data_IF_549017592524
#
_entry.id   IF_549017592524
#
_cell.length_a   1.000
_cell.length_b   1.000
_cell.length_c   1.000
_cell.angle_alpha   90.00
_cell.angle_beta   90.00
_cell.angle_gamma   90.00
#
_symmetry.space_group_name_H-M   'P 1'
#
loop_
_entity.id
_entity.type
_entity.pdbx_description
1 polymer ?
#
# COMPACT_ATOMS: atom_id res chain seq x y z
N UNK A 1 1.11 43.34 -3.72
CA UNK A 1 1.92 42.66 -3.07
C UNK A 1 2.65 42.34 -1.35
N UNK A 2 2.19 41.24 -1.45
CA UNK A 2 1.80 40.83 0.17
C UNK A 2 3.03 40.32 0.39
N UNK A 3 4.20 41.28 1.48
CA UNK A 3 5.21 41.06 1.50
C UNK A 3 5.10 40.28 2.89
N UNK A 4 5.04 38.69 2.81
CA UNK A 4 5.45 37.56 3.92
C UNK A 4 6.04 38.09 4.97
N UNK A 5 6.35 37.84 6.08
CA UNK A 5 7.21 38.07 7.14
C UNK A 5 8.61 36.81 6.79
N UNK A 6 9.52 37.11 6.92
CA UNK A 6 10.97 36.30 6.81
C UNK A 6 10.75 34.72 8.36
N UNK A 7 10.86 34.08 7.51
CA UNK A 7 11.15 32.22 9.01
C UNK A 7 11.67 32.74 10.01
N UNK A 8 12.76 33.65 10.45
CA UNK A 8 13.40 33.75 11.58
C UNK A 8 12.15 35.03 12.24
N UNK A 9 11.51 35.57 11.59
CA UNK A 9 10.78 36.67 12.22
C UNK A 9 9.26 35.84 12.83
N UNK A 10 8.94 34.98 11.91
CA UNK A 10 7.85 33.70 12.50
C UNK A 10 8.39 33.24 13.53
N UNK A 11 9.13 32.35 13.52
CA UNK A 11 10.04 31.60 15.06
C UNK A 11 10.51 32.56 16.04
N UNK A 12 10.38 34.29 15.58
CA UNK A 12 10.82 34.88 16.93
C UNK A 12 9.18 34.96 17.58
N UNK A 13 8.04 35.74 16.77
CA UNK A 13 6.97 35.49 16.76
C UNK A 13 6.16 34.62 17.50
N UNK A 14 7.18 33.36 17.28
CA UNK A 14 6.27 32.13 17.61
C UNK A 14 6.71 31.47 19.26
N UNK A 15 8.06 32.43 19.73
CA UNK A 15 8.57 32.22 20.76
C UNK A 15 7.53 33.40 21.80
N UNK A 16 7.62 34.76 21.09
CA UNK A 16 7.42 36.07 21.91
C UNK A 16 6.38 36.91 21.33
N UNK A 17 5.14 37.01 21.53
CA UNK A 17 4.10 37.98 20.45
C UNK A 17 4.70 39.08 20.56
N UNK A 18 4.85 40.25 19.45
CA UNK A 18 5.14 41.85 19.59
C UNK A 18 3.96 42.34 18.70
N UNK A 19 4.03 44.12 19.32
CA UNK A 19 2.87 44.29 18.79
C UNK A 19 2.49 44.85 17.71
N UNK A 20 3.62 45.26 16.64
CA UNK A 20 3.43 45.36 15.17
C UNK A 20 3.61 44.31 14.34
N UNK A 21 4.24 43.23 14.53
CA UNK A 21 3.35 41.90 14.28
C UNK A 21 2.31 41.22 14.15
N UNK A 22 1.86 41.11 15.07
CA UNK A 22 0.24 41.18 15.29
C UNK A 22 -0.50 41.63 14.44
N UNK A 23 -0.30 42.65 14.11
CA UNK A 23 -0.97 43.50 12.81
C UNK A 23 -1.15 42.74 11.56
N UNK A 24 0.21 42.16 10.94
CA UNK A 24 0.20 41.77 10.30
C UNK A 24 -0.33 40.29 9.90
N UNK A 25 -0.20 39.64 11.33
CA UNK A 25 -0.86 38.02 11.32
C UNK A 25 -2.38 38.37 11.05
N UNK A 26 -3.04 39.47 11.49
CA UNK A 26 -4.85 39.95 11.47
C UNK A 26 -4.66 39.68 10.04
N UNK A 27 -3.90 40.37 8.72
CA UNK A 27 -4.02 40.63 7.55
C UNK A 27 -3.57 39.41 6.78
N UNK A 28 -2.59 38.73 7.14
CA UNK A 28 -2.34 37.48 6.84
C UNK A 28 -2.47 35.75 7.26
N UNK A 29 -3.33 35.09 6.46
CA UNK A 29 -3.54 34.24 6.66
C UNK A 29 -2.72 33.04 6.96
N UNK A 30 -1.50 33.22 5.96
CA UNK A 30 -0.36 32.10 5.65
C UNK A 30 0.52 31.86 6.52
N UNK A 31 0.97 33.56 6.93
CA UNK A 31 1.98 34.04 8.11
C UNK A 31 1.44 33.39 9.53
N UNK A 32 0.15 33.33 9.75
CA UNK A 32 -0.59 32.79 10.65
C UNK A 32 -0.61 31.54 11.09
N UNK A 33 -1.22 30.74 9.91
CA UNK A 33 -0.72 29.03 10.16
C UNK A 33 0.42 28.94 10.34
N UNK A 34 1.41 29.25 9.32
CA UNK A 34 3.28 29.27 10.10
C UNK A 34 3.33 29.42 11.51
N UNK A 35 2.86 30.57 11.62
CA UNK A 35 3.12 30.88 13.15
C UNK A 35 2.26 29.81 14.16
N UNK A 36 1.10 29.49 13.85
CA UNK A 36 0.51 28.14 14.64
C UNK A 36 1.27 26.85 14.65
N UNK A 37 1.64 26.67 13.71
CA UNK A 37 1.95 25.56 13.68
C UNK A 37 3.67 25.37 14.28
N UNK A 38 4.57 26.33 14.08
CA UNK A 38 5.64 26.61 15.06
C UNK A 38 5.43 26.98 16.80
N UNK A 39 4.19 27.38 16.85
CA UNK A 39 3.40 27.45 18.40
C UNK A 39 3.46 25.91 18.83
N UNK A 40 2.47 25.19 18.00
CA UNK A 40 2.24 23.70 18.35
C UNK A 40 3.56 22.44 18.76
N UNK A 41 4.40 22.84 18.12
CA UNK A 41 5.47 22.16 17.65
C UNK A 41 6.62 23.30 18.50
N UNK A 42 6.28 24.20 19.22
CA UNK A 42 7.47 24.93 19.96
C UNK A 42 8.02 24.20 20.94
N UNK A 43 9.59 23.05 20.71
CA UNK A 43 10.35 23.20 21.85
C UNK A 43 11.11 23.44 22.78
N UNK A 44 10.77 25.46 22.20
CA UNK A 44 11.50 26.40 22.72
C UNK A 44 10.64 26.70 23.82
N UNK A 45 11.37 26.39 25.05
CA UNK A 45 10.80 27.14 26.40
C UNK A 45 10.71 26.03 27.61
N UNK A 46 10.78 24.80 26.74
CA UNK A 46 10.59 23.37 27.79
C UNK A 46 12.01 23.34 27.83
N UNK A 47 12.77 22.80 29.33
CA UNK A 47 14.14 22.13 29.47
C UNK A 47 14.05 21.19 28.83
N UNK A 48 15.54 21.38 28.22
CA UNK A 48 15.84 20.57 27.52
C UNK A 48 15.34 18.45 28.27
N UNK A 49 14.83 17.83 27.76
CA UNK A 49 14.69 16.63 28.54
C UNK A 49 16.03 15.93 28.29
N UNK A 50 16.44 15.22 29.43
CA UNK A 50 17.63 14.44 29.52
C UNK A 50 17.54 13.66 28.63
N UNK A 51 18.51 13.17 27.98
CA UNK A 51 18.90 12.52 26.86
C UNK A 51 18.45 10.94 27.33
N UNK A 52 17.67 10.29 26.33
CA UNK A 52 17.21 9.02 26.83
C UNK A 52 18.69 8.35 27.15
N UNK A 53 18.48 7.27 28.51
CA UNK A 53 19.59 6.41 28.57
C UNK A 53 19.90 5.24 27.17
N UNK A 54 21.53 5.55 26.64
CA UNK A 54 21.93 4.35 25.54
C UNK A 54 21.75 3.24 25.48
N UNK A 55 21.51 2.32 26.78
CA UNK A 55 20.53 0.95 26.95
C UNK A 55 19.02 0.91 26.29
N UNK A 56 18.87 2.23 26.39
CA UNK A 56 16.86 2.07 26.01
C UNK A 56 16.73 2.70 24.26
N UNK A 57 18.03 3.73 24.19
CA UNK A 57 18.00 4.09 22.81
C UNK A 57 18.08 2.50 21.58
N UNK A 58 19.03 1.87 21.92
CA UNK A 58 19.38 0.48 21.50
C UNK A 58 18.58 -0.41 21.75
N UNK A 59 17.51 -0.67 22.81
CA UNK A 59 16.42 -1.96 22.90
C UNK A 59 15.19 -1.18 21.97
N UNK A 60 14.95 0.45 21.99
CA UNK A 60 14.43 0.88 20.49
C UNK A 60 14.47 0.62 19.06
N UNK A 61 16.06 0.71 18.89
CA UNK A 61 16.58 0.40 17.42
C UNK A 61 16.58 -1.13 16.87
N UNK A 62 16.73 -1.89 18.37
CA UNK A 62 16.63 -3.43 18.39
C UNK A 62 15.32 -3.88 17.74
N UNK A 63 14.19 -3.47 18.32
CA UNK A 63 12.59 -3.53 18.40
C UNK A 63 12.02 -3.22 17.25
N UNK A 64 12.98 -2.04 17.00
CA UNK A 64 12.20 -1.08 15.58
C UNK A 64 12.37 -2.04 14.48
N UNK A 65 13.83 -2.82 14.57
CA UNK A 65 14.70 -3.93 13.26
C UNK A 65 13.77 -5.16 13.64
N UNK A 66 13.84 -5.37 14.56
CA UNK A 66 13.07 -6.95 14.78
C UNK A 66 11.44 -6.29 14.12
N UNK A 67 10.65 -5.63 13.80
CA UNK A 67 9.61 -5.59 13.62
C UNK A 67 9.71 -5.44 12.11
N UNK A 68 10.76 -4.81 11.49
CA UNK A 68 11.47 -4.96 9.83
C UNK A 68 11.36 -6.34 9.62
N UNK A 69 12.14 -7.33 10.57
CA UNK A 69 12.14 -8.70 9.83
C UNK A 69 10.89 -9.14 10.50
N UNK A 70 9.97 -9.35 10.76
CA UNK A 70 8.80 -9.63 10.94
C UNK A 70 7.91 -9.24 9.67
N UNK A 71 8.33 -8.05 9.50
CA UNK A 71 7.36 -7.86 7.83
C UNK A 71 7.88 -8.64 6.68
N UNK A 72 9.13 -8.97 6.74
CA UNK A 72 9.95 -9.68 5.75
C UNK A 72 9.45 -11.01 5.70
N UNK A 73 8.70 -11.78 6.60
CA UNK A 73 8.00 -12.75 6.36
C UNK A 73 6.52 -12.94 6.75
N UNK A 74 5.85 -11.89 6.24
CA UNK A 74 4.29 -11.77 5.91
C UNK A 74 3.60 -12.82 5.04
N UNK A 75 3.25 -14.02 5.58
CA UNK A 75 1.90 -14.34 4.61
C UNK A 75 0.95 -14.05 4.49
N UNK A 76 0.81 -13.10 3.97
CA UNK A 76 -0.80 -12.46 3.94
C UNK A 76 -1.90 -13.71 3.34
N UNK A 77 -3.08 -13.70 4.04
CA UNK A 77 -3.94 -14.46 3.26
C UNK A 77 -4.60 -13.62 2.44
N UNK A 78 -5.22 -14.07 0.87
CA UNK A 78 -5.97 -13.26 0.39
C UNK A 78 -7.37 -14.09 0.74
N UNK A 79 -8.14 -12.67 0.50
CA UNK A 79 -9.85 -12.86 0.87
C UNK A 79 -10.54 -13.24 -0.77
N UNK A 80 -11.26 -13.59 -0.80
CA UNK A 80 -11.87 -14.07 -2.49
C UNK A 80 -13.04 -12.59 -2.10
N UNK A 81 -13.17 -11.48 -2.78
CA UNK A 81 -13.50 -10.67 -2.86
C UNK A 81 -15.04 -11.14 -4.18
N UNK A 82 -14.29 -11.54 -5.60
CA UNK A 82 -15.17 -11.69 -6.17
C UNK A 82 -15.15 -13.20 -6.86
N UNK A 83 -16.36 -13.73 -7.15
CA UNK A 83 -16.63 -15.07 -7.93
C UNK A 83 -17.29 -14.77 -8.61
N UNK A 84 -17.21 -15.00 -10.43
CA UNK A 84 -18.12 -14.82 -11.63
C UNK A 84 -19.38 -16.32 -11.62
N UNK A 85 -19.02 -17.00 -10.64
CA UNK A 85 -20.23 -18.58 -10.23
C UNK A 85 -21.33 -18.07 -9.08
N UNK A 86 -20.80 -17.21 -8.50
CA UNK A 86 -21.48 -17.06 -7.34
C UNK A 86 -22.35 -15.77 -7.55
N UNK A 87 -22.05 -15.05 -8.46
CA UNK A 87 -22.85 -13.97 -8.85
C UNK A 87 -24.03 -14.01 -9.61
N UNK A 88 -25.20 -13.65 -9.29
CA UNK A 88 -26.30 -13.99 -10.21
C UNK A 88 -26.44 -13.47 -11.67
N UNK A 89 -26.68 -14.65 -12.63
CA UNK A 89 -26.76 -14.41 -13.83
C UNK A 89 -27.74 -13.05 -14.15
N UNK A 90 -27.89 -11.76 -14.69
CA UNK A 90 -28.63 -10.99 -15.22
C UNK A 90 -29.79 -11.93 -15.90
N UNK A 91 -31.27 -11.72 -15.60
CA UNK A 91 -31.87 -12.48 -16.44
C UNK A 91 -32.22 -12.08 -17.52
N UNK A 92 -32.05 -12.94 -18.35
CA UNK A 92 -32.48 -12.40 -20.12
C UNK A 92 -31.02 -12.11 -20.66
N UNK A 93 -29.99 -12.29 -20.42
CA UNK A 93 -28.64 -13.00 -20.86
C UNK A 93 -28.62 -14.51 -21.90
N UNK A 94 -29.52 -14.62 -22.97
CA UNK A 94 -29.02 -15.65 -23.63
C UNK A 94 -27.16 -15.99 -24.13
N UNK A 95 -27.01 -15.69 -23.40
CA UNK A 95 -25.45 -16.62 -23.54
C UNK A 95 -25.46 -17.45 -22.48
N UNK A 96 -25.49 -19.08 -22.80
CA UNK A 96 -24.85 -20.00 -21.30
C UNK A 96 -23.61 -18.70 -20.58
N UNK A 97 -23.54 -18.36 -19.86
CA UNK A 97 -22.07 -17.50 -19.03
C UNK A 97 -21.58 -18.88 -19.11
N UNK A 98 -20.75 -19.54 -19.77
CA UNK A 98 -20.15 -21.12 -19.87
C UNK A 98 -20.11 -21.57 -18.64
N UNK A 99 -20.54 -22.63 -18.67
CA UNK A 99 -20.23 -23.54 -17.07
C UNK A 99 -18.62 -23.72 -17.69
N UNK A 100 -17.56 -24.00 -18.63
CA UNK A 100 -16.62 -23.49 -18.60
C UNK A 100 -15.83 -22.36 -18.81
N UNK A 101 -16.51 -21.07 -18.48
CA UNK A 101 -15.70 -20.22 -17.74
C UNK A 101 -15.58 -19.67 -16.32
N UNK A 102 -14.56 -19.10 -15.42
CA UNK A 102 -14.86 -18.88 -14.35
C UNK A 102 -13.49 -17.76 -14.02
N UNK A 103 -13.95 -16.46 -13.38
CA UNK A 103 -13.66 -15.47 -12.93
C UNK A 103 -13.34 -15.63 -11.57
N UNK A 104 -11.79 -15.00 -10.95
CA UNK A 104 -11.70 -15.14 -9.62
C UNK A 104 -11.07 -13.98 -9.46
N UNK A 105 -11.64 -13.11 -7.94
CA UNK A 105 -10.56 -11.78 -8.02
C UNK A 105 -10.25 -12.05 -6.16
N UNK A 106 -8.74 -12.20 -5.69
CA UNK A 106 -8.26 -12.47 -4.97
C UNK A 106 -7.98 -10.83 -4.16
N UNK A 107 -7.79 -10.72 -2.99
CA UNK A 107 -7.04 -9.47 -2.61
C UNK A 107 -6.59 -9.86 -0.92
N UNK A 108 -5.23 -8.98 -0.84
CA UNK A 108 -4.20 -8.84 0.24
C UNK A 108 -3.60 -7.71 0.20
N UNK A 109 -3.98 -6.90 1.73
CA UNK A 109 -3.08 -5.55 1.94
C UNK A 109 -3.40 -4.86 0.67
N UNK A 110 -2.09 -4.74 -0.33
CA UNK A 110 -1.84 -4.28 -1.62
C UNK A 110 -2.08 -4.84 -2.65
N UNK A 111 -2.11 -6.08 -2.65
CA UNK A 111 -2.22 -6.76 -4.00
C UNK A 111 -3.67 -7.76 -3.97
N UNK A 112 -4.18 -7.36 -5.71
CA UNK A 112 -4.91 -7.57 -5.76
C UNK A 112 -4.61 -8.77 -6.87
N UNK A 113 -5.04 -9.89 -6.90
CA UNK A 113 -4.83 -11.15 -7.90
C UNK A 113 -5.85 -11.71 -8.33
N UNK A 114 -6.03 -11.19 -10.14
CA UNK A 114 -7.09 -11.81 -10.84
C UNK A 114 -7.05 -12.89 -11.48
N UNK A 115 -7.61 -13.92 -11.53
CA UNK A 115 -7.50 -15.15 -12.47
C UNK A 115 -8.90 -15.49 -12.87
N UNK A 116 -8.60 -15.62 -14.16
CA UNK A 116 -9.50 -16.50 -15.08
C UNK A 116 -9.33 -18.07 -15.74
N UNK A 117 -10.39 -18.85 -15.43
CA UNK A 117 -9.74 -19.89 -16.11
C UNK A 117 -10.95 -19.95 -16.68
N UNK A 118 -10.83 -20.84 -18.06
CA UNK A 118 -11.42 -21.26 -18.91
C UNK A 118 -11.36 -23.15 -19.36
N UNK A 119 -12.42 -23.99 -19.44
CA UNK A 119 -12.64 -24.89 -20.04
C UNK A 119 -12.63 -25.47 -21.31
N UNK A 120 -11.20 -25.85 -21.56
CA UNK A 120 -10.91 -26.27 -22.98
C UNK A 120 -11.17 -28.16 -23.24
N UNK A 121 -11.73 -28.25 -24.18
CA UNK A 121 -11.79 -29.89 -24.26
C UNK A 121 -10.47 -30.46 -23.86
N UNK A 122 -10.36 -31.25 -23.06
CA UNK A 122 -9.27 -32.17 -22.39
C UNK A 122 -8.40 -30.98 -21.19
N UNK A 123 -8.19 -29.80 -21.66
CA UNK A 123 -7.70 -29.47 -20.33
C UNK A 123 -8.35 -27.65 -19.88
N UNK A 124 -7.91 -27.29 -18.75
CA UNK A 124 -8.05 -25.62 -18.33
C UNK A 124 -7.38 -24.91 -18.85
N UNK A 125 -7.03 -23.55 -19.20
CA UNK A 125 -6.71 -22.60 -19.48
C UNK A 125 -6.70 -21.39 -18.47
N UNK A 126 -5.71 -20.91 -17.86
CA UNK A 126 -5.76 -19.81 -17.36
C UNK A 126 -5.03 -18.73 -17.20
N UNK A 127 -5.73 -17.56 -17.13
CA UNK A 127 -4.61 -16.60 -16.99
C UNK A 127 -4.60 -15.77 -15.93
N UNK A 128 -3.79 -15.56 -15.45
CA UNK A 128 -3.96 -14.49 -14.46
C UNK A 128 -2.92 -12.78 -14.32
N UNK A 129 -3.54 -12.26 -13.36
CA UNK A 129 -2.50 -10.45 -13.97
C UNK A 129 -2.38 -10.16 -12.15
N UNK A 130 -1.31 -9.39 -11.96
CA UNK A 130 -1.59 -9.43 -10.61
C UNK A 130 -0.68 -8.02 -10.80
N UNK A 131 -1.87 -6.87 -9.43
CA UNK A 131 -1.92 -5.70 -10.17
C UNK A 131 -1.55 -5.51 -8.13
N UNK A 132 -0.95 -4.56 -8.26
CA UNK A 132 -0.26 -3.58 -7.18
C UNK A 132 0.01 -2.41 -6.59
N UNK A 133 -0.52 -1.34 -5.77
CA UNK A 133 -0.53 0.24 -5.50
C UNK A 133 0.89 0.40 -5.57
N UNK A 134 1.78 -0.02 -5.38
CA UNK A 134 3.48 -0.03 -5.09
C UNK A 134 4.41 -0.39 -5.69
N UNK A 135 4.26 -1.77 -6.66
CA UNK A 135 4.94 -2.36 -7.37
C UNK A 135 4.59 -2.72 -9.16
N UNK A 136 5.53 -2.43 -9.50
CA UNK A 136 5.54 -2.64 -10.29
C UNK A 136 5.10 -4.11 -11.19
N UNK A 137 4.12 -5.01 -12.00
CA UNK A 137 4.00 -6.49 -12.09
C UNK A 137 4.42 -7.45 -12.70
N UNK A 138 5.68 -6.75 -12.45
CA UNK A 138 6.97 -7.62 -12.97
C UNK A 138 8.34 -8.21 -11.84
N UNK A 139 7.41 -7.80 -10.74
CA UNK A 139 8.48 -8.72 -9.75
C UNK A 139 7.76 -9.84 -8.80
N UNK A 140 6.62 -10.53 -9.38
CA UNK A 140 6.61 -11.45 -8.72
C UNK A 140 6.85 -12.97 -9.74
N UNK A 141 6.90 -13.85 -8.42
CA UNK A 141 6.80 -15.14 -8.92
C UNK A 141 5.62 -15.92 -8.67
N UNK A 142 4.54 -16.66 -10.01
CA UNK A 142 3.61 -17.71 -8.85
C UNK A 142 4.42 -18.72 -9.37
N UNK A 143 4.13 -19.19 -8.04
CA UNK A 143 4.09 -20.76 -7.66
C UNK A 143 2.72 -21.48 -8.11
N UNK A 144 2.46 -22.39 -8.93
CA UNK A 144 1.43 -23.48 -8.68
C UNK A 144 1.86 -24.79 -9.14
N UNK A 145 1.43 -25.53 -7.71
CA UNK A 145 2.12 -26.75 -7.06
C UNK A 145 3.32 -26.54 -7.16
N UNK A 146 4.08 -27.44 -8.19
CA UNK A 146 5.58 -27.37 -8.45
C UNK A 146 6.15 -26.66 -9.62
N UNK A 147 5.31 -26.31 -10.27
CA UNK A 147 5.50 -24.85 -11.26
C UNK A 147 5.98 -23.51 -10.88
N UNK A 148 7.11 -23.01 -10.99
CA UNK A 148 7.02 -21.35 -10.70
C UNK A 148 6.84 -21.05 -12.61
N UNK A 149 5.77 -19.86 -12.63
CA UNK A 149 5.88 -18.95 -13.33
C UNK A 149 6.01 -17.50 -13.29
N UNK A 150 7.06 -16.81 -14.38
CA UNK A 150 6.93 -15.55 -14.30
C UNK A 150 5.94 -14.91 -15.22
N UNK A 151 5.53 -13.75 -15.10
CA UNK A 151 4.66 -12.51 -15.97
C UNK A 151 5.24 -12.52 -17.18
N UNK A 152 4.31 -12.08 -18.19
CA UNK A 152 4.88 -11.51 -19.67
C UNK A 152 5.30 -10.12 -20.10
N UNK A 153 5.46 -9.54 -20.56
CA UNK A 153 5.62 -8.48 -20.63
C UNK A 153 4.90 -7.32 -20.52
N UNK A 154 3.19 -8.03 -20.51
CA UNK A 154 1.70 -7.36 -20.33
C UNK A 154 1.42 -7.40 -18.59
N UNK A 155 2.36 -8.14 -18.19
CA UNK A 155 2.21 -8.50 -16.29
C UNK A 155 1.17 -9.92 -16.41
N UNK A 156 0.62 -10.75 -17.42
CA UNK A 156 0.45 -11.80 -17.33
C UNK A 156 0.91 -12.82 -16.83
N UNK A 157 0.50 -13.84 -16.65
CA UNK A 157 0.75 -15.50 -16.52
C UNK A 157 -0.54 -16.55 -16.70
N UNK A 158 0.09 -17.13 -17.71
CA UNK A 158 -0.52 -17.88 -18.86
C UNK A 158 0.37 -19.43 -18.45
N UNK A 159 -1.22 -20.44 -18.14
CA UNK A 159 -0.76 -21.62 -18.39
C UNK A 159 -2.00 -22.77 -18.63
N UNK A 160 -1.51 -24.10 -19.11
CA UNK A 160 -2.75 -24.83 -18.86
C UNK A 160 -2.36 -25.78 -18.10
N UNK A 161 -3.18 -26.58 -17.51
CA UNK A 161 -3.43 -27.94 -16.98
C UNK A 161 -4.71 -28.70 -17.22
N UNK A 162 -4.59 -30.10 -16.42
CA UNK A 162 -5.60 -31.12 -17.21
C UNK A 162 -6.92 -31.02 -15.87
N UNK A 163 -6.70 -30.34 -15.07
CA UNK A 163 -7.41 -29.75 -13.73
C UNK A 163 -7.09 -28.57 -12.93
N UNK A 164 -7.81 -28.01 -12.29
CA UNK A 164 -7.67 -26.66 -11.55
C UNK A 164 -6.83 -26.61 -10.63
N UNK A 165 -5.83 -26.00 -10.71
CA UNK A 165 -4.44 -26.21 -9.60
C UNK A 165 -5.10 -25.82 -8.23
N UNK A 166 -4.92 -26.51 -6.85
CA UNK A 166 -5.46 -26.73 -5.52
C UNK A 166 -4.66 -25.84 -4.71
N UNK A 167 -3.27 -25.32 -5.21
CA UNK A 167 -2.84 -23.94 -4.28
C UNK A 167 -2.22 -23.32 -5.01
N UNK A 168 -2.27 -21.81 -5.18
CA UNK A 168 -1.61 -20.97 -6.04
C UNK A 168 -1.01 -20.21 -5.11
N UNK A 169 0.56 -19.53 -5.06
CA UNK A 169 1.22 -18.71 -4.22
C UNK A 169 1.78 -17.84 -5.05
N UNK A 170 1.62 -16.97 -4.43
CA UNK A 170 2.02 -15.48 -5.32
C UNK A 170 3.46 -15.01 -4.40
N UNK A 171 4.37 -15.12 -4.89
CA UNK A 171 5.68 -14.85 -4.53
C UNK A 171 6.48 -13.33 -4.83
N UNK A 172 6.99 -12.82 -3.72
CA UNK A 172 7.49 -11.28 -4.42
C UNK A 172 8.90 -11.30 -4.32
N UNK A 173 9.88 -10.45 -5.52
CA UNK A 173 11.28 -10.90 -5.52
C UNK A 173 11.55 -9.85 -4.59
N UNK A 174 10.80 -8.29 -4.08
CA UNK A 174 11.28 -7.73 -3.17
C UNK A 174 11.27 -8.59 -1.59
N UNK A 175 12.69 -9.13 -1.10
CA UNK A 175 12.83 -9.16 -0.08
C UNK A 175 14.48 -9.44 -0.08
#
# INVERSE_FOLDING_TARGET
MDRHLHREELIALARKPSGSANQHLSECAECREEVELLREFNMAGHARLPDAPAGWVERAAALAQTQHSFEKIRKAVAALVFDSWAAPQPIGVRGQASIGERRLRFEADRFAFDLRAERLPGEWAFVAQVTSDSLPSGNFALSIEKKELTADTAGFYQWTADRPPRRILLRSDDT
#
